data_IF_442348444348
#
_entry.id   IF_442348444348
#
_cell.length_a   1.000
_cell.length_b   1.000
_cell.length_c   1.000
_cell.angle_alpha   90.00
_cell.angle_beta   90.00
_cell.angle_gamma   90.00
#
_symmetry.space_group_name_H-M   'P 1'
#
loop_
_entity.id
_entity.type
_entity.pdbx_description
1 polymer ?
#
# COMPACT_ATOMS: atom_id res chain seq x y z
N UNK A 1 -9.47 -13.80 -0.51
CA UNK A 1 -8.30 -13.18 -0.10
C UNK A 1 -7.10 -13.80 -0.96
N UNK A 2 -5.86 -13.18 -1.28
CA UNK A 2 -5.03 -14.16 -2.09
C UNK A 2 -4.17 -14.92 -1.12
N UNK A 3 -4.39 -14.53 0.32
CA UNK A 3 -3.66 -15.06 1.45
C UNK A 3 -4.13 -16.86 1.78
N UNK A 4 -5.34 -16.37 2.16
CA UNK A 4 -6.12 -17.64 2.30
C UNK A 4 -6.23 -18.61 0.91
N UNK A 5 -6.23 -18.14 -0.44
CA UNK A 5 -5.94 -19.34 -1.53
C UNK A 5 -4.55 -19.56 -1.53
N UNK A 6 -3.77 -18.54 -0.93
CA UNK A 6 -2.49 -19.28 -1.06
C UNK A 6 -2.35 -20.70 0.08
N UNK A 7 -2.62 -20.43 1.42
CA UNK A 7 -2.29 -21.29 2.45
C UNK A 7 -3.28 -22.71 2.11
N UNK A 8 -4.67 -22.35 2.19
CA UNK A 8 -5.78 -23.60 1.82
C UNK A 8 -5.07 -24.60 0.60
N UNK A 9 -4.85 -23.67 -1.04
CA UNK A 9 -4.52 -24.66 -2.07
C UNK A 9 -2.95 -24.24 -2.71
N UNK A 10 -2.26 -23.48 -2.00
CA UNK A 10 -0.75 -23.66 -2.25
C UNK A 10 -0.24 -24.84 -2.23
N UNK A 11 -0.32 -25.98 -1.32
CA UNK A 11 0.37 -26.77 -1.02
C UNK A 11 0.33 -28.19 -2.08
N UNK A 12 -1.08 -27.68 -2.75
CA UNK A 12 -1.56 -28.79 -4.42
C UNK A 12 -0.49 -28.57 -4.85
N UNK A 13 -0.06 -27.24 -5.15
CA UNK A 13 0.32 -26.50 -6.31
C UNK A 13 2.32 -26.62 -5.83
N UNK A 14 2.28 -27.33 -4.94
CA UNK A 14 4.00 -27.46 -4.91
C UNK A 14 4.74 -25.88 -4.30
N UNK A 15 3.64 -24.72 -3.49
CA UNK A 15 4.04 -23.69 -3.01
C UNK A 15 3.83 -23.67 -1.49
N UNK A 16 4.85 -23.21 -0.93
CA UNK A 16 4.46 -22.95 0.88
C UNK A 16 4.30 -21.55 1.31
N UNK A 17 3.61 -21.17 2.12
CA UNK A 17 3.36 -19.71 2.19
C UNK A 17 4.14 -19.63 3.91
N UNK A 18 4.84 -18.32 3.79
CA UNK A 18 5.56 -18.19 5.32
C UNK A 18 4.79 -16.82 5.48
N UNK A 19 4.19 -17.11 6.92
CA UNK A 19 3.83 -15.47 7.45
C UNK A 19 4.70 -15.00 8.70
N UNK A 20 5.14 -14.08 8.39
CA UNK A 20 6.21 -13.29 9.18
C UNK A 20 5.36 -11.99 9.67
N UNK A 21 4.96 -11.98 11.01
CA UNK A 21 4.06 -10.63 11.52
C UNK A 21 4.39 -10.32 13.08
N UNK A 22 4.60 -9.27 13.18
CA UNK A 22 4.79 -8.64 14.50
C UNK A 22 3.47 -8.03 15.46
N UNK A 23 2.03 -8.67 14.86
CA UNK A 23 1.51 -8.60 15.77
C UNK A 23 0.56 -10.05 15.47
N UNK A 24 0.53 -11.53 16.29
CA UNK A 24 -0.30 -12.19 16.20
C UNK A 24 -1.91 -12.13 15.60
N UNK A 25 -2.74 -11.35 16.97
CA UNK A 25 -3.97 -11.10 16.43
C UNK A 25 -5.01 -10.44 15.79
N UNK A 26 -3.63 -9.63 14.40
CA UNK A 26 -4.38 -9.21 13.56
C UNK A 26 -4.51 -10.25 12.22
N UNK A 27 -3.88 -11.53 12.44
CA UNK A 27 -3.29 -12.30 11.72
C UNK A 27 -5.23 -12.89 11.47
N UNK A 28 -5.56 -13.28 10.59
CA UNK A 28 -7.26 -14.35 10.28
C UNK A 28 -7.38 -15.20 10.73
N UNK A 29 -7.64 -15.54 11.37
CA UNK A 29 -8.16 -17.48 12.16
C UNK A 29 -8.11 -18.17 11.35
N UNK A 30 -8.29 -18.12 10.00
CA UNK A 30 -8.78 -19.28 9.04
C UNK A 30 -6.78 -19.06 8.07
N UNK A 31 -6.24 -18.20 8.56
CA UNK A 31 -5.03 -18.15 7.78
C UNK A 31 -4.37 -18.37 8.98
N UNK A 32 -3.87 -18.29 10.34
CA UNK A 32 -3.47 -18.95 11.29
C UNK A 32 -4.09 -20.68 11.24
N UNK A 33 -4.72 -20.80 10.85
CA UNK A 33 -5.20 -22.41 10.89
C UNK A 33 -4.63 -23.05 10.46
N UNK A 34 -4.41 -22.46 8.71
CA UNK A 34 -3.49 -23.51 8.07
C UNK A 34 -2.19 -23.86 7.59
N UNK A 35 -1.90 -22.83 8.76
CA UNK A 35 -0.13 -22.79 9.32
C UNK A 35 0.09 -24.47 10.10
N UNK A 36 0.70 -25.19 9.39
CA UNK A 36 1.41 -26.17 10.26
C UNK A 36 2.46 -26.27 11.24
N UNK A 37 3.19 -25.17 10.85
CA UNK A 37 4.44 -24.67 11.62
C UNK A 37 4.58 -23.35 12.41
N UNK A 38 5.17 -23.17 13.62
CA UNK A 38 4.91 -22.15 14.09
C UNK A 38 6.27 -21.99 15.03
N UNK A 39 6.44 -20.41 15.21
CA UNK A 39 7.82 -19.75 15.67
C UNK A 39 7.22 -18.38 16.80
N UNK A 40 6.65 -19.04 17.30
CA UNK A 40 6.47 -17.54 18.34
C UNK A 40 7.92 -17.01 19.10
N UNK A 41 7.93 -15.57 19.09
CA UNK A 41 8.93 -15.22 19.18
C UNK A 41 8.23 -14.38 20.58
N UNK A 42 9.07 -13.36 21.57
CA UNK A 42 8.47 -12.24 22.40
C UNK A 42 7.81 -11.64 22.40
N UNK A 43 6.31 -11.78 22.53
CA UNK A 43 4.94 -10.67 22.41
C UNK A 43 4.61 -10.06 24.19
N UNK A 44 4.27 -8.56 24.32
CA UNK A 44 3.73 -8.24 25.24
C UNK A 44 2.28 -7.94 25.76
N UNK A 45 1.52 -8.16 24.43
CA UNK A 45 -0.01 -7.80 24.33
C UNK A 45 -0.81 -9.25 24.85
N UNK A 46 -1.61 -9.11 25.96
CA UNK A 46 -2.24 -10.26 26.02
C UNK A 46 -3.49 -10.90 24.86
N UNK A 47 -3.81 -10.22 24.06
CA UNK A 47 -4.34 -10.85 22.71
C UNK A 47 -3.36 -11.45 22.27
N UNK A 48 -1.86 -11.47 21.88
CA UNK A 48 -1.14 -11.93 21.00
C UNK A 48 -0.66 -12.93 21.92
N UNK A 49 -0.45 -13.06 22.97
CA UNK A 49 -0.54 -14.15 24.27
C UNK A 49 -1.33 -15.43 23.84
N UNK A 50 -2.68 -14.74 24.71
CA UNK A 50 -3.74 -16.20 24.43
C UNK A 50 -3.26 -16.43 22.85
N UNK A 51 -3.47 -15.77 21.56
CA UNK A 51 -3.70 -16.69 20.55
C UNK A 51 -2.47 -17.40 20.19
N UNK A 52 -1.31 -17.20 20.65
CA UNK A 52 -0.02 -18.09 20.46
C UNK A 52 0.00 -19.07 21.42
N UNK A 53 -0.99 -19.14 22.44
CA UNK A 53 -1.33 -20.40 23.58
C UNK A 53 -2.06 -21.38 22.75
N UNK A 54 -3.06 -20.50 22.17
CA UNK A 54 -4.38 -21.37 21.44
C UNK A 54 -3.77 -22.51 20.22
N UNK A 55 -2.52 -21.61 19.61
CA UNK A 55 -1.76 -21.93 18.17
C UNK A 55 -0.94 -23.13 18.72
N UNK A 56 0.18 -23.16 20.12
CA UNK A 56 0.86 -23.93 20.65
C UNK A 56 -0.10 -25.02 21.44
N UNK A 57 -1.21 -24.62 21.73
CA UNK A 57 -1.93 -25.83 22.36
C UNK A 57 -1.18 -25.56 24.12
N UNK A 58 -0.77 -24.24 24.33
CA UNK A 58 -0.57 -24.33 25.69
C UNK A 58 -1.34 -23.15 26.46
N UNK A 59 -1.55 -23.76 27.97
CA UNK A 59 -2.53 -23.37 29.03
C UNK A 59 -2.14 -21.38 28.94
N UNK A 60 -2.89 -21.27 29.45
CA UNK A 60 -2.78 -19.31 29.17
C UNK A 60 -1.96 -18.70 30.33
N UNK A 61 -1.70 -19.35 31.41
CA UNK A 61 -0.68 -19.36 32.21
C UNK A 61 0.59 -19.58 31.83
N UNK A 62 0.75 -20.47 31.17
CA UNK A 62 2.21 -20.64 30.41
C UNK A 62 2.60 -19.99 29.22
N UNK A 63 1.58 -19.27 28.69
CA UNK A 63 1.49 -17.84 27.92
C UNK A 63 2.55 -16.50 28.47
N UNK A 64 2.33 -16.76 29.80
CA UNK A 64 2.98 -15.35 30.49
C UNK A 64 4.76 -15.70 29.80
N UNK A 65 5.28 -17.00 30.02
CA UNK A 65 6.56 -17.21 29.18
C UNK A 65 7.32 -16.55 28.16
N UNK A 66 5.89 -15.88 27.20
CA UNK A 66 6.18 -14.88 26.20
C UNK A 66 6.83 -13.77 26.32
N UNK A 67 6.54 -13.10 27.41
CA UNK A 67 7.10 -12.02 27.66
C UNK A 67 8.33 -11.80 28.15
N UNK A 68 8.94 -12.50 29.04
CA UNK A 68 10.19 -13.09 29.18
C UNK A 68 11.04 -13.57 27.94
N UNK A 69 10.74 -13.80 26.76
CA UNK A 69 11.85 -14.05 25.96
C UNK A 69 12.37 -13.19 25.70
N UNK A 70 13.68 -13.92 25.68
CA UNK A 70 15.55 -13.05 25.26
C UNK A 70 15.24 -12.85 23.32
N UNK A 71 15.79 -11.87 22.74
CA UNK A 71 15.74 -11.79 21.41
C UNK A 71 16.27 -12.83 20.93
N UNK A 72 15.91 -13.01 19.69
CA UNK A 72 16.27 -14.32 19.51
C UNK A 72 16.10 -16.04 19.65
N UNK A 73 15.19 -15.78 20.97
CA UNK A 73 14.81 -17.26 21.54
C UNK A 73 13.33 -17.17 20.87
N UNK A 74 12.85 -18.17 20.63
CA UNK A 74 11.19 -18.75 20.14
C UNK A 74 10.65 -20.01 20.73
N UNK A 75 9.36 -19.88 21.09
CA UNK A 75 9.03 -21.36 20.75
C UNK A 75 8.43 -21.75 19.55
N UNK A 76 9.04 -23.11 18.94
CA UNK A 76 8.74 -23.90 18.17
C UNK A 76 7.97 -24.91 18.02
N UNK A 77 7.04 -25.26 17.10
CA UNK A 77 6.08 -26.27 17.15
C UNK A 77 5.51 -26.28 15.86
N UNK A 78 5.63 -27.87 15.32
CA UNK A 78 5.53 -28.48 14.21
C UNK A 78 5.86 -29.62 13.65
N UNK A 79 5.40 -30.07 12.77
CA UNK A 79 5.70 -31.72 12.10
C UNK A 79 7.28 -31.33 11.45
N UNK A 80 7.97 -30.22 11.54
CA UNK A 80 8.79 -29.59 10.54
C UNK A 80 10.08 -28.99 11.94
N UNK A 81 9.91 -28.61 12.76
CA UNK A 81 10.23 -28.33 13.84
C UNK A 81 10.30 -29.53 15.36
N UNK A 82 9.22 -29.62 15.87
CA UNK A 82 9.31 -30.54 17.40
C UNK A 82 7.90 -30.47 17.26
N UNK A 83 7.39 -31.86 17.34
CA UNK A 83 6.01 -32.51 17.91
C UNK A 83 5.69 -31.88 19.34
N UNK A 84 5.86 -31.23 20.21
CA UNK A 84 5.93 -30.82 21.15
C UNK A 84 5.99 -28.91 21.18
N UNK A 85 6.09 -28.11 22.00
CA UNK A 85 6.47 -27.20 21.97
C UNK A 85 8.48 -27.14 22.79
N UNK A 86 9.01 -26.66 22.11
CA UNK A 86 10.26 -26.74 22.03
C UNK A 86 10.73 -24.79 22.20
N UNK A 87 11.75 -24.86 23.46
CA UNK A 87 12.39 -23.42 23.33
C UNK A 87 13.52 -23.49 22.49
N UNK A 88 13.91 -22.69 21.32
CA UNK A 88 14.67 -22.83 20.26
C UNK A 88 15.47 -21.52 20.26
N UNK A 89 16.73 -21.00 20.09
CA UNK A 89 17.88 -19.63 19.89
C UNK A 89 18.14 -19.56 18.55
N UNK A 90 17.68 -19.02 17.75
CA UNK A 90 18.19 -18.40 16.30
C UNK A 90 19.54 -17.81 16.14
N UNK A 91 20.08 -18.70 15.37
CA UNK A 91 21.46 -18.17 15.24
C UNK A 91 21.98 -16.82 14.37
N UNK A 92 23.15 -16.98 13.73
CA UNK A 92 23.26 -15.34 13.21
C UNK A 92 23.22 -15.65 12.20
N UNK A 93 22.57 -14.65 10.81
CA UNK A 93 21.91 -14.85 10.31
C UNK A 93 22.98 -14.35 8.91
N UNK A 94 23.29 -15.37 7.59
CA UNK A 94 24.09 -15.09 7.05
C UNK A 94 23.91 -13.67 6.13
N UNK A 95 22.40 -13.17 6.01
CA UNK A 95 21.83 -12.05 4.76
C UNK A 95 21.68 -10.78 6.03
N UNK A 96 21.87 -9.51 5.40
CA UNK A 96 21.73 -8.66 6.14
C UNK A 96 20.33 -7.73 5.65
N UNK A 97 19.44 -6.95 6.43
CA UNK A 97 18.44 -5.96 6.27
C UNK A 97 18.90 -5.06 5.07
N UNK A 98 18.20 -4.66 4.22
CA UNK A 98 18.59 -3.28 3.16
C UNK A 98 18.61 -2.11 3.69
N UNK A 99 17.80 -2.25 4.75
CA UNK A 99 17.72 -0.72 5.46
C UNK A 99 18.26 -1.67 7.55
N UNK A 100 19.10 -1.33 7.82
CA UNK A 100 19.67 -2.18 9.50
C UNK A 100 18.80 -0.83 10.16
N UNK A 101 18.17 -1.78 11.57
CA UNK A 101 17.89 -0.94 12.40
C UNK A 101 19.12 -0.17 12.93
N UNK A 102 18.76 1.53 12.96
CA UNK A 102 20.30 1.86 14.17
C UNK A 102 20.73 1.33 15.46
N UNK A 103 21.91 1.16 14.92
CA UNK A 103 22.42 0.66 16.24
C UNK A 103 23.08 1.93 16.97
N UNK A 104 22.80 2.49 17.98
CA UNK A 104 23.34 3.37 18.92
C UNK A 104 24.98 3.07 18.83
N UNK A 105 25.98 3.83 17.83
CA UNK A 105 26.71 3.88 17.88
C UNK A 105 27.53 5.11 18.54
N UNK A 106 28.63 4.58 19.31
CA UNK A 106 29.40 5.96 20.18
C UNK A 106 29.24 7.29 19.24
N UNK A 107 29.07 8.51 19.98
CA UNK A 107 29.62 9.39 19.00
C UNK A 107 30.74 9.59 18.21
N UNK A 108 31.09 9.75 17.05
CA UNK A 108 32.49 9.94 16.93
C UNK A 108 33.48 10.74 17.59
N UNK A 109 33.98 10.16 18.07
CA UNK A 109 35.03 11.25 18.95
C UNK A 109 36.08 12.88 18.07
N UNK A 110 36.01 11.90 17.02
CA UNK A 110 37.03 12.95 15.57
C UNK A 110 35.79 14.44 15.16
N UNK A 111 34.47 14.08 15.59
CA UNK A 111 33.66 15.56 15.34
C UNK A 111 33.41 16.38 16.12
N UNK A 112 34.25 15.79 17.17
CA UNK A 112 34.30 16.90 18.69
C UNK A 112 35.16 18.12 18.78
N UNK A 113 36.32 18.38 18.02
CA UNK A 113 37.23 19.29 17.67
C UNK A 113 37.04 19.99 16.91
N UNK A 114 36.29 19.34 15.76
CA UNK A 114 35.87 20.14 14.34
C UNK A 114 34.94 20.96 14.72
N UNK A 115 33.74 20.43 15.43
CA UNK A 115 32.47 20.70 15.73
C UNK A 115 32.67 21.98 16.80
N UNK A 116 34.12 22.09 17.42
CA UNK A 116 34.62 22.93 18.30
C UNK A 116 35.39 24.51 17.64
N UNK A 117 35.55 23.98 16.31
CA UNK A 117 36.15 25.34 15.50
C UNK A 117 34.70 25.96 14.83
N UNK A 118 33.95 25.03 14.26
CA UNK A 118 33.32 25.73 13.63
C UNK A 118 32.50 26.49 14.74
N UNK A 119 31.97 26.02 15.71
CA UNK A 119 30.78 26.68 16.81
C UNK A 119 31.62 27.96 17.23
N UNK A 120 33.02 28.34 17.23
CA UNK A 120 33.68 29.42 17.61
C UNK A 120 33.97 30.14 16.50
N UNK A 121 33.81 30.22 15.22
CA UNK A 121 34.28 30.64 14.27
C UNK A 121 33.16 31.69 13.94
N UNK A 122 34.15 32.96 14.05
CA UNK A 122 32.56 34.03 13.97
C UNK A 122 32.03 34.15 12.63
N UNK A 123 30.80 34.23 12.82
CA UNK A 123 29.61 34.03 12.24
C UNK A 123 29.90 34.98 10.52
N UNK A 124 29.98 34.14 9.37
CA UNK A 124 29.73 34.88 8.33
C UNK A 124 28.92 36.59 8.19
N UNK A 125 29.63 37.20 7.81
CA UNK A 125 29.23 38.52 7.83
C UNK A 125 27.47 38.61 7.36
N UNK A 126 26.52 39.30 8.14
CA UNK A 126 25.27 38.96 8.34
C UNK A 126 24.66 39.58 6.94
N UNK A 127 24.53 38.59 5.97
CA UNK A 127 23.49 38.89 4.78
C UNK A 127 22.56 39.83 5.21
N UNK A 128 21.99 40.76 4.66
CA UNK A 128 21.19 42.15 4.92
C UNK A 128 19.77 41.02 4.61
N UNK A 129 19.02 40.29 5.81
CA UNK A 129 18.28 39.34 5.90
C UNK A 129 16.84 40.71 4.78
N UNK A 130 15.82 40.51 3.82
CA UNK A 130 14.89 41.66 3.83
C UNK A 130 14.13 41.43 4.73
N UNK A 131 13.58 42.38 5.60
CA UNK A 131 13.04 42.49 6.91
C UNK A 131 11.71 41.69 6.04
N UNK A 132 11.22 41.10 6.99
CA UNK A 132 9.81 39.96 7.00
C UNK A 132 8.62 41.13 7.27
N UNK A 133 8.42 41.74 6.55
CA UNK A 133 7.12 42.33 6.29
C UNK A 133 6.08 41.64 7.00
N UNK A 134 5.01 42.04 8.01
CA UNK A 134 4.36 41.37 8.58
C UNK A 134 3.64 40.83 7.72
N UNK A 135 3.58 39.31 7.89
CA UNK A 135 2.47 38.56 6.67
C UNK A 135 0.74 39.35 6.97
N UNK A 136 -0.08 39.38 5.94
CA UNK A 136 -0.95 39.95 6.34
C UNK A 136 -2.01 39.23 7.24
N UNK A 137 -2.66 40.38 7.87
CA UNK A 137 -3.69 39.48 8.88
C UNK A 137 -4.55 38.32 8.08
N UNK A 138 -4.16 36.98 8.27
CA UNK A 138 -4.66 35.76 7.20
C UNK A 138 -5.86 35.43 8.36
N UNK A 139 -5.81 35.61 9.51
CA UNK A 139 -6.72 35.59 10.08
C UNK A 139 -7.99 36.30 9.92
N UNK A 140 -8.00 37.85 9.84
CA UNK A 140 -9.06 38.35 9.53
C UNK A 140 -9.20 38.08 8.47
N UNK A 141 -8.23 37.94 7.31
CA UNK A 141 -8.89 36.94 5.74
C UNK A 141 -9.81 35.84 5.83
N UNK A 142 -9.26 35.09 6.38
CA UNK A 142 -10.01 33.43 6.74
C UNK A 142 -11.57 33.75 7.19
N UNK A 143 -11.79 34.76 8.45
CA UNK A 143 -12.89 34.96 9.08
C UNK A 143 -13.66 36.32 7.81
N UNK A 144 -13.21 36.49 7.44
CA UNK A 144 -13.60 37.49 6.18
C UNK A 144 -14.31 36.06 5.63
N UNK A 145 -13.62 35.63 4.84
CA UNK A 145 -13.94 34.37 3.50
C UNK A 145 -15.07 33.67 4.61
N UNK A 146 -15.00 33.26 5.63
CA UNK A 146 -15.67 32.41 6.81
C UNK A 146 -17.30 33.27 6.81
N UNK A 147 -17.44 34.73 6.79
CA UNK A 147 -18.50 35.83 7.21
C UNK A 147 -19.13 35.86 5.81
N UNK A 148 -18.21 36.12 4.78
CA UNK A 148 -18.90 36.12 3.80
C UNK A 148 -20.09 35.12 3.34
N UNK A 149 -21.26 35.62 2.86
CA UNK A 149 -22.85 34.64 2.53
C UNK A 149 -21.46 34.31 1.29
N UNK A 150 -21.79 33.16 0.85
CA UNK A 150 -21.75 32.58 -0.49
C UNK A 150 -23.16 33.47 -1.12
N UNK A 151 -22.47 34.91 -1.65
CA UNK A 151 -23.43 35.20 -2.81
C UNK A 151 -22.53 34.42 -4.09
N UNK A 152 -23.50 33.34 -4.38
CA UNK A 152 -23.10 32.64 -5.26
C UNK A 152 -23.12 33.96 -6.92
N UNK A 153 -21.89 34.13 -6.73
CA UNK A 153 -21.07 35.19 -8.07
C UNK A 153 -21.11 33.88 -8.94
N UNK A 154 -22.15 33.58 -9.94
CA UNK A 154 -21.36 33.00 -10.63
C UNK A 154 -19.65 32.45 -11.43
N UNK A 155 -19.34 31.94 -11.12
CA UNK A 155 -18.04 31.58 -11.44
C UNK A 155 -17.94 31.76 -12.84
N UNK A 156 -17.08 32.09 -13.58
CA UNK A 156 -16.90 32.37 -15.12
C UNK A 156 -16.86 30.97 -15.29
N UNK A 157 -18.51 30.34 -16.11
CA UNK A 157 -18.26 28.77 -16.70
C UNK A 157 -16.80 27.90 -17.00
N UNK A 158 -16.38 27.59 -16.22
CA UNK A 158 -15.28 26.68 -16.60
C UNK A 158 -15.91 26.10 -18.16
N UNK A 159 -15.01 26.35 -19.15
CA UNK A 159 -15.99 26.22 -20.68
C UNK A 159 -15.71 24.55 -20.58
N UNK A 160 -17.17 24.07 -21.08
CA UNK A 160 -17.37 22.66 -21.19
C UNK A 160 -16.56 22.14 -21.56
N UNK A 161 -15.68 21.15 -21.84
CA UNK A 161 -15.03 20.62 -22.39
C UNK A 161 -15.86 20.51 -24.00
N UNK A 162 -14.99 20.63 -25.10
CA UNK A 162 -15.86 20.38 -26.05
C UNK A 162 -15.64 18.69 -26.75
N UNK A 163 -16.61 18.49 -27.69
CA UNK A 163 -16.39 17.07 -27.90
C UNK A 163 -15.38 16.57 -28.50
N UNK A 164 -14.96 17.96 -28.80
CA UNK A 164 -13.05 17.05 -29.40
C UNK A 164 -12.03 16.81 -28.04
N UNK A 165 -12.10 17.84 -26.94
CA UNK A 165 -11.91 17.79 -26.26
C UNK A 165 -11.44 16.07 -25.20
N UNK A 166 -13.27 15.98 -25.43
CA UNK A 166 -13.24 14.88 -24.70
C UNK A 166 -12.63 13.52 -25.62
N UNK A 167 -12.77 13.55 -26.86
CA UNK A 167 -12.17 12.13 -27.52
C UNK A 167 -10.48 12.45 -28.06
N UNK A 168 -9.99 13.67 -27.51
CA UNK A 168 -8.77 13.28 -27.90
C UNK A 168 -8.23 12.98 -26.15
N UNK A 169 -9.04 13.36 -24.85
CA UNK A 169 -9.15 12.80 -23.64
C UNK A 169 -8.57 11.37 -24.19
N UNK A 170 -10.07 10.45 -24.16
CA UNK A 170 -10.51 9.27 -24.43
C UNK A 170 -9.21 8.23 -24.86
N UNK A 171 -9.03 9.42 -26.20
CA UNK A 171 -7.69 8.25 -26.75
C UNK A 171 -6.94 8.44 -26.29
N UNK A 172 -6.12 9.50 -25.17
CA UNK A 172 -4.92 9.13 -24.30
C UNK A 172 -5.34 8.53 -23.35
N UNK A 173 -6.34 8.14 -23.15
CA UNK A 173 -7.02 7.06 -21.72
C UNK A 173 -6.53 5.44 -22.63
N UNK A 174 -7.10 5.56 -23.53
CA UNK A 174 -6.80 4.35 -24.28
C UNK A 174 -5.70 3.56 -24.83
N UNK A 175 -4.78 4.90 -25.01
CA UNK A 175 -3.26 5.06 -25.39
C UNK A 175 -2.27 4.46 -23.94
N UNK A 176 -2.69 4.79 -22.85
CA UNK A 176 -2.40 4.24 -21.60
C UNK A 176 -2.99 3.47 -21.55
N UNK A 177 -3.87 2.60 -21.46
CA UNK A 177 -4.42 1.02 -21.33
C UNK A 177 -4.19 0.17 -22.06
N UNK A 178 -3.76 0.32 -23.91
CA UNK A 178 -2.82 -0.44 -24.57
C UNK A 178 -1.27 -0.69 -23.86
N UNK A 179 -1.18 0.55 -23.80
CA UNK A 179 0.59 0.30 -23.00
C UNK A 179 0.73 -0.42 -22.17
N UNK A 180 -0.05 -0.49 -20.80
CA UNK A 180 -0.20 -1.57 -20.32
C UNK A 180 -0.61 -2.87 -20.37
N UNK A 181 -1.15 -2.86 -21.11
CA UNK A 181 -1.53 -4.51 -21.85
C UNK A 181 -0.79 -4.91 -22.39
N UNK A 182 0.36 -4.04 -23.21
CA UNK A 182 1.20 -4.73 -24.38
C UNK A 182 2.42 -5.07 -23.50
N UNK A 183 2.14 -4.96 -21.86
CA UNK A 183 3.46 -5.51 -21.32
C UNK A 183 3.40 -6.84 -20.99
N UNK A 184 4.18 -7.99 -21.16
CA UNK A 184 4.54 -9.49 -21.39
C UNK A 184 3.80 -9.69 -20.14
N UNK A 185 3.76 -9.44 -18.55
CA UNK A 185 3.06 -9.70 -17.76
C UNK A 185 2.08 -9.30 -17.40
N UNK A 186 1.11 -8.59 -18.02
CA UNK A 186 -0.11 -7.89 -18.03
C UNK A 186 -1.49 -8.86 -17.80
N UNK A 187 -1.33 -9.95 -18.53
CA UNK A 187 -2.27 -10.72 -18.75
C UNK A 187 -2.82 -11.34 -17.17
N UNK A 188 -1.36 -11.65 -16.31
CA UNK A 188 -1.03 -12.14 -15.04
C UNK A 188 -1.37 -11.33 -13.79
N UNK A 189 -1.55 -10.32 -13.95
CA UNK A 189 -1.13 -9.23 -13.15
C UNK A 189 -2.69 -9.02 -12.47
N UNK A 190 -2.48 -8.78 -11.23
CA UNK A 190 -3.90 -8.45 -10.55
C UNK A 190 -4.37 -7.15 -11.13
N UNK A 191 -6.04 -7.29 -11.03
CA UNK A 191 -6.55 -5.82 -11.27
C UNK A 191 -6.44 -4.79 -10.91
N UNK A 192 -5.97 -4.78 -9.48
CA UNK A 192 -5.89 -4.05 -8.42
C UNK A 192 -4.70 -3.05 -9.09
N UNK A 193 -3.40 -3.72 -9.07
CA UNK A 193 -1.87 -3.45 -9.40
C UNK A 193 -2.19 -2.99 -10.64
N UNK A 194 -2.66 -2.96 -11.69
CA UNK A 194 -3.21 -2.56 -13.41
C UNK A 194 -3.78 -1.41 -13.24
N UNK A 195 -4.75 -1.52 -12.26
CA UNK A 195 -5.51 0.37 -11.88
C UNK A 195 -4.47 0.95 -11.02
N UNK A 196 -3.57 0.55 -10.09
CA UNK A 196 -2.72 1.49 -9.48
C UNK A 196 -1.87 2.43 -10.74
N UNK A 197 -1.41 0.92 -11.61
CA UNK A 197 -0.17 1.70 -12.55
C UNK A 197 -0.96 2.67 -13.89
N UNK A 198 -1.94 2.16 -13.88
CA UNK A 198 -3.19 2.89 -14.68
C UNK A 198 -3.03 4.56 -14.16
N UNK A 199 -3.78 4.52 -12.94
CA UNK A 199 -3.85 6.12 -12.33
C UNK A 199 -1.98 6.46 -12.07
N UNK A 200 -1.37 5.94 -11.64
CA UNK A 200 -0.33 6.34 -11.68
C UNK A 200 0.31 7.23 -12.96
N UNK A 201 0.02 6.24 -14.30
CA UNK A 201 0.42 6.96 -15.84
C UNK A 201 -0.71 8.00 -16.66
N UNK A 202 -1.56 8.02 -16.00
CA UNK A 202 -3.11 9.26 -16.25
C UNK A 202 -2.43 10.74 -15.86
N UNK A 203 -1.99 10.00 -14.23
CA UNK A 203 -1.27 11.35 -13.60
C UNK A 203 -0.52 11.93 -14.35
N UNK A 204 0.70 11.30 -14.79
CA UNK A 204 1.60 11.78 -15.39
C UNK A 204 0.81 12.41 -16.40
N UNK A 205 0.36 12.26 -17.17
CA UNK A 205 -0.43 12.62 -18.19
C UNK A 205 -0.94 13.85 -18.47
N UNK A 206 -1.45 14.19 -17.09
CA UNK A 206 -2.16 15.25 -16.64
C UNK A 206 -3.87 14.82 -16.73
N UNK A 207 -4.23 13.94 -16.73
CA UNK A 207 -5.38 13.46 -16.80
C UNK A 207 -6.46 13.18 -15.21
N UNK A 208 -5.24 13.36 -13.96
CA UNK A 208 -5.58 13.12 -12.59
C UNK A 208 -6.76 13.04 -12.11
N UNK A 209 -7.48 14.38 -12.60
CA UNK A 209 -8.92 14.76 -11.82
C UNK A 209 -9.76 14.09 -12.54
N UNK A 210 -9.61 13.50 -13.23
CA UNK A 210 -10.49 12.50 -14.20
C UNK A 210 -10.43 10.96 -14.45
N UNK A 211 -9.56 10.48 -13.79
CA UNK A 211 -9.21 8.98 -13.94
C UNK A 211 -10.48 8.16 -13.12
N UNK A 212 -10.67 7.26 -14.03
CA UNK A 212 -12.07 6.47 -14.03
C UNK A 212 -12.05 5.78 -12.60
N UNK A 213 -13.26 5.42 -12.22
CA UNK A 213 -13.42 4.55 -11.18
C UNK A 213 -12.91 3.15 -10.77
N UNK A 214 -12.64 2.30 -10.43
CA UNK A 214 -11.56 0.97 -10.45
C UNK A 214 -13.11 -0.15 -10.98
N UNK A 215 -14.09 0.29 -10.82
CA UNK A 215 -15.38 -0.85 -11.77
C UNK A 215 -15.24 -0.07 -13.41
N UNK A 216 -15.12 0.92 -13.81
CA UNK A 216 -15.16 1.72 -14.79
C UNK A 216 -13.35 0.76 -15.73
N UNK A 217 -12.24 0.76 -14.92
CA UNK A 217 -11.28 0.87 -15.83
C UNK A 217 -11.67 -0.84 -15.35
N UNK A 218 -12.17 -1.59 -14.95
CA UNK A 218 -12.27 -2.99 -14.88
C UNK A 218 -13.51 -3.00 -16.66
N UNK A 219 -14.30 -2.63 -16.72
CA UNK A 219 -14.86 -2.81 -17.89
C UNK A 219 -14.13 -2.05 -18.77
N UNK A 220 -13.64 -1.47 -18.79
CA UNK A 220 -12.31 -1.22 -19.77
C UNK A 220 -11.26 -2.08 -20.54
N UNK A 221 -10.45 -2.93 -19.12
CA UNK A 221 -9.72 -3.47 -19.08
C UNK A 221 -10.38 -5.34 -20.12
N UNK A 222 -11.12 -5.12 -19.83
CA UNK A 222 -12.32 -6.51 -20.26
C UNK A 222 -12.79 -6.33 -21.85
N UNK A 223 -12.97 -5.54 -22.11
CA UNK A 223 -13.24 -4.66 -23.45
C UNK A 223 -11.64 -5.10 -24.44
N UNK A 224 -10.80 -4.18 -23.04
CA UNK A 224 -9.36 -4.01 -24.40
C UNK A 224 -8.66 -5.44 -24.30
N UNK A 225 -9.15 -6.62 -23.27
CA UNK A 225 -8.61 -7.41 -23.26
C UNK A 225 -9.59 -8.60 -24.41
N UNK A 226 -10.39 -8.41 -24.64
CA UNK A 226 -11.10 -8.76 -25.73
C UNK A 226 -11.18 -8.56 -27.17
N UNK A 227 -10.13 -7.38 -27.04
CA UNK A 227 -9.64 -7.09 -28.66
C UNK A 227 -10.52 -5.91 -29.07
N UNK A 228 -11.96 -5.53 -28.42
CA UNK A 228 -12.61 -4.33 -28.85
C UNK A 228 -11.85 -2.81 -28.96
N UNK A 229 -11.84 -3.08 -30.02
CA UNK A 229 -11.33 -1.57 -29.96
C UNK A 229 -12.03 -0.62 -29.76
N UNK A 230 -11.60 0.83 -29.01
CA UNK A 230 -12.91 2.30 -28.89
C UNK A 230 -13.75 2.47 -30.46
N UNK A 231 -13.39 2.04 -31.40
CA UNK A 231 -14.10 2.03 -32.80
C UNK A 231 -15.15 1.08 -33.03
N UNK A 232 -14.98 0.19 -32.52
CA UNK A 232 -16.18 -1.29 -31.99
C UNK A 232 -17.35 -0.68 -31.26
N UNK A 233 -16.67 -0.01 -30.05
CA UNK A 233 -17.30 0.29 -28.94
C UNK A 233 -18.32 1.89 -29.76
N UNK A 234 -18.62 2.46 -30.10
CA UNK A 234 -19.57 3.31 -30.73
C UNK A 234 -20.77 2.63 -31.54
N UNK A 235 -20.12 1.27 -32.33
CA UNK A 235 -21.70 0.97 -33.05
C UNK A 235 -22.56 0.59 -31.97
N UNK A 236 -24.03 0.64 -32.92
CA UNK A 236 -25.05 0.63 -32.17
C UNK A 236 -25.25 -0.43 -31.38
N UNK A 237 -24.89 -1.79 -31.98
CA UNK A 237 -24.55 -3.26 -31.65
C UNK A 237 -23.85 -3.33 -30.10
N UNK A 238 -22.91 -2.84 -29.93
CA UNK A 238 -22.11 -3.14 -28.93
C UNK A 238 -22.63 -2.01 -27.41
N UNK A 239 -23.36 -0.57 -27.73
CA UNK A 239 -23.61 0.02 -27.37
C UNK A 239 -24.66 -0.91 -26.44
N UNK A 240 -25.67 -1.21 -27.05
CA UNK A 240 -26.66 -2.19 -26.32
C UNK A 240 -26.30 -3.64 -25.71
N UNK A 241 -25.10 -4.34 -26.42
CA UNK A 241 -24.64 -5.18 -25.42
C UNK A 241 -23.76 -4.70 -24.49
N UNK A 242 -22.96 -3.28 -24.50
CA UNK A 242 -22.65 -2.83 -22.70
C UNK A 242 -23.87 -2.60 -22.02
N UNK A 243 -24.86 -1.98 -22.42
CA UNK A 243 -26.23 -1.42 -21.67
C UNK A 243 -26.77 -2.83 -20.73
N UNK A 244 -26.62 -3.87 -21.77
CA UNK A 244 -27.35 -5.18 -21.06
C UNK A 244 -26.01 -5.20 -19.84
N UNK A 245 -25.42 -5.28 -20.51
CA UNK A 245 -23.78 -6.14 -19.44
C UNK A 245 -23.60 -5.29 -18.71
N UNK A 246 -24.26 -4.19 -17.69
CA UNK A 246 -24.35 -3.52 -17.24
C UNK A 246 -24.96 -3.88 -16.12
N UNK A 247 -26.22 -4.64 -16.69
CA UNK A 247 -27.03 -5.04 -15.15
C UNK A 247 -27.02 -6.18 -15.00
N UNK A 248 -26.03 -6.75 -15.07
CA UNK A 248 -25.47 -8.02 -14.39
C UNK A 248 -24.27 -7.98 -13.50
N UNK A 249 -24.03 -8.84 -12.61
CA UNK A 249 -23.54 -8.57 -11.71
C UNK A 249 -22.00 -8.77 -12.18
N UNK A 250 -21.31 -7.44 -11.26
CA UNK A 250 -19.71 -7.42 -11.58
C UNK A 250 -18.92 -8.09 -12.25
N UNK A 251 -18.80 -9.80 -11.53
CA UNK A 251 -18.49 -11.12 -11.84
C UNK A 251 -18.72 -11.60 -13.20
N UNK A 252 -20.12 -11.06 -13.63
CA UNK A 252 -20.49 -11.50 -15.17
C UNK A 252 -20.90 -10.59 -15.96
N UNK A 253 -20.49 -9.75 -15.83
CA UNK A 253 -19.91 -8.45 -16.95
C UNK A 253 -18.81 -8.29 -17.80
#
# INVERSE_FOLDING_TARGET
GAMTNLMCRGRKRGLAGIIATQRLAKLAKNVAAEASNFLMGRTFLDIDMARAADLLGMERRQAEAFRDLERGHFMALGPALSRRPLGVRIGQTETSPRNGTPRLMPLPEAALEDARSIILAAPPPETVRPQRRPSPDLLDQLMAAKAAPLEIRPEPAEPQPSAEDLAERRERMDRILRAILAEPDAGFRVIGVLYQEFVVRCRIEGLASVVPELSEFRRMLTRARAGVGSDMAEDDAWRDVSVRASLLPEDMQ
#
